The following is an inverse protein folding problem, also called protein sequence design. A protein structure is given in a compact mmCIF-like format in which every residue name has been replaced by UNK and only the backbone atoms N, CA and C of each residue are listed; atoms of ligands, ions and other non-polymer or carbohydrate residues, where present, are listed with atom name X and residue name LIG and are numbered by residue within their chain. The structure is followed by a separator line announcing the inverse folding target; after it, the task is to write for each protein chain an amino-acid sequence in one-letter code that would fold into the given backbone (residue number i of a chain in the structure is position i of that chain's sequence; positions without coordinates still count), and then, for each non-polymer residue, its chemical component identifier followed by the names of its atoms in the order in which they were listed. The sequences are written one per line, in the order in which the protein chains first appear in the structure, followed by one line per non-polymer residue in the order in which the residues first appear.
data_IF_381813621450
#
_entry.id   IF_381813621450
#
_cell.length_a   1.000
_cell.length_b   1.000
_cell.length_c   1.000
_cell.angle_alpha   90.00
_cell.angle_beta   90.00
_cell.angle_gamma   90.00
#
_symmetry.space_group_name_H-M   'P 1'
#
loop_
_entity.id
_entity.type
_entity.pdbx_description
1 polymer ?
#
# COMPACT_ATOMS: atom_id res chain seq x y z
N UNK A 1 26.96 -7.26 -20.02
CA UNK A 1 27.76 -7.14 -18.71
C UNK A 1 27.07 -5.73 -17.86
N UNK A 2 26.09 -5.81 -17.60
CA UNK A 2 25.51 -4.77 -16.79
C UNK A 2 26.03 -4.45 -15.87
N UNK A 3 26.64 -2.85 -15.84
CA UNK A 3 27.95 -2.33 -14.99
C UNK A 3 27.17 -2.21 -13.42
N UNK A 4 28.49 -2.31 -12.75
CA UNK A 4 28.21 -2.53 -11.80
C UNK A 4 27.23 -0.96 -10.93
N UNK A 5 26.16 -1.25 -10.33
CA UNK A 5 25.30 -0.28 -9.66
C UNK A 5 26.16 -0.19 -9.16
N UNK A 6 27.25 0.39 -8.49
CA UNK A 6 27.31 1.16 -7.12
C UNK A 6 26.92 2.40 -7.43
N UNK A 7 25.67 2.66 -6.62
CA UNK A 7 24.65 3.61 -6.24
C UNK A 7 24.79 3.47 -4.82
N UNK A 8 25.95 3.99 -3.75
CA UNK A 8 25.58 4.34 -2.41
C UNK A 8 23.93 4.29 -2.38
N UNK A 9 23.36 3.53 -0.90
CA UNK A 9 22.04 3.76 -0.34
C UNK A 9 22.34 5.03 0.37
N UNK A 10 22.20 6.19 -0.66
CA UNK A 10 22.04 7.61 0.18
C UNK A 10 20.31 7.92 0.04
N UNK A 11 20.38 8.05 1.26
CA UNK A 11 19.26 8.87 1.79
C UNK A 11 18.52 9.55 0.86
N UNK A 12 17.17 9.60 0.04
CA UNK A 12 17.04 10.52 -1.30
C UNK A 12 15.91 11.36 -0.38
N UNK A 13 16.05 12.58 0.03
CA UNK A 13 15.10 13.55 0.98
C UNK A 13 13.62 13.82 -0.12
N UNK A 14 14.28 14.08 -1.34
CA UNK A 14 12.84 14.04 -2.65
C UNK A 14 11.62 13.39 -1.75
N UNK A 15 11.98 11.48 -1.76
CA UNK A 15 11.25 10.65 -2.06
C UNK A 15 10.96 10.93 -0.13
N UNK A 16 11.38 11.14 0.58
CA UNK A 16 11.34 11.20 2.32
C UNK A 16 10.02 12.33 2.08
N UNK A 17 10.12 13.50 1.39
CA UNK A 17 9.18 14.65 1.32
C UNK A 17 8.06 13.85 1.20
N UNK A 18 8.16 13.23 -0.31
CA UNK A 18 6.71 12.06 -0.81
C UNK A 18 6.16 11.57 -0.10
N UNK A 19 7.22 10.59 0.99
CA UNK A 19 6.28 9.65 1.74
C UNK A 19 5.66 10.96 2.33
N UNK A 20 6.04 11.98 3.43
CA UNK A 20 5.23 12.59 4.21
C UNK A 20 3.91 13.09 3.49
N UNK A 21 4.30 13.32 2.49
CA UNK A 21 3.02 14.53 1.19
C UNK A 21 1.71 13.25 1.23
N UNK A 22 2.16 11.98 0.68
CA UNK A 22 1.78 10.47 0.89
C UNK A 22 0.87 10.35 2.34
N UNK A 23 1.52 10.14 2.89
CA UNK A 23 0.86 10.16 4.59
C UNK A 23 -0.18 11.47 4.65
N UNK A 24 -0.33 12.58 4.48
CA UNK A 24 -1.41 13.32 4.53
C UNK A 24 -2.20 13.16 3.85
N UNK A 25 -1.88 12.70 2.61
CA UNK A 25 -2.94 12.02 1.66
C UNK A 25 -3.91 11.06 1.89
N UNK A 26 -3.64 10.23 2.74
CA UNK A 26 -3.85 8.80 2.97
C UNK A 26 -4.81 9.75 4.46
N UNK A 27 -4.61 9.98 4.91
CA UNK A 27 -5.57 10.60 6.10
C UNK A 27 -6.50 11.53 5.61
N UNK A 28 -6.41 12.23 4.31
CA UNK A 28 -7.32 13.27 3.43
C UNK A 28 -8.60 12.17 2.94
N UNK A 29 -7.70 11.07 2.77
CA UNK A 29 -9.16 9.68 1.20
C UNK A 29 -10.10 9.20 2.61
N UNK A 30 -9.43 9.28 4.19
CA UNK A 30 -10.19 8.63 4.90
C UNK A 30 -11.05 9.42 5.59
N UNK A 31 -10.62 10.83 5.68
CA UNK A 31 -11.62 11.45 5.96
C UNK A 31 -12.32 12.19 5.35
N UNK A 32 -12.24 12.71 3.91
CA UNK A 32 -13.06 13.20 3.01
C UNK A 32 -14.24 12.25 2.51
N UNK A 33 -13.15 10.45 2.31
CA UNK A 33 -13.97 9.62 1.25
C UNK A 33 -14.19 8.83 2.01
N UNK A 34 -13.79 7.39 2.45
CA UNK A 34 -14.62 6.36 2.61
C UNK A 34 -14.98 5.94 4.08
N UNK A 35 -14.41 7.52 5.44
CA UNK A 35 -14.17 7.29 6.47
C UNK A 35 -15.80 8.43 7.28
N UNK A 36 -16.46 8.59 6.01
CA UNK A 36 -17.47 9.63 6.49
C UNK A 36 -17.65 10.54 6.98
N UNK A 37 -16.12 11.25 6.69
CA UNK A 37 -16.44 13.23 6.98
C UNK A 37 -17.42 14.04 6.09
N UNK A 38 -17.84 13.77 4.76
CA UNK A 38 -19.01 14.19 4.12
C UNK A 38 -19.88 13.23 4.02
N UNK A 39 -19.85 12.40 3.95
CA UNK A 39 -21.05 11.42 3.53
C UNK A 39 -22.01 10.98 5.07
N UNK A 40 -21.33 11.41 6.30
CA UNK A 40 -22.26 11.52 7.51
C UNK A 40 -22.24 12.78 7.71
N UNK A 41 -22.24 13.97 7.26
CA UNK A 41 -22.35 15.53 7.56
C UNK A 41 -23.86 15.58 7.27
N UNK A 42 -24.36 16.36 8.18
CA UNK A 42 -25.82 16.81 8.09
C UNK A 42 -25.65 18.36 6.83
N UNK A 43 -26.60 18.72 6.30
CA UNK A 43 -26.50 19.31 5.66
C UNK A 43 -25.44 20.21 4.86
N UNK A 44 -24.77 19.31 4.12
CA UNK A 44 -23.42 19.92 2.92
C UNK A 44 -24.10 20.28 1.57
N UNK A 45 -23.68 21.56 1.51
CA UNK A 45 -23.75 22.44 0.53
C UNK A 45 -22.94 21.68 -0.71
N UNK A 46 -23.52 21.62 -1.72
CA UNK A 46 -23.17 20.97 -3.22
C UNK A 46 -21.89 21.53 -3.68
N UNK A 47 -21.62 22.55 -3.28
CA UNK A 47 -19.86 23.11 -3.37
C UNK A 47 -19.02 22.48 -2.54
N UNK A 48 -19.50 22.24 -1.35
CA UNK A 48 -18.63 21.53 0.09
C UNK A 48 -18.31 19.84 -0.40
N UNK A 49 -19.28 19.62 -0.77
CA UNK A 49 -19.29 17.85 -1.49
C UNK A 49 -18.45 18.08 -2.93
N UNK A 50 -18.49 18.92 -3.72
CA UNK A 50 -17.39 19.01 -4.72
C UNK A 50 -15.96 18.87 -4.83
N UNK A 51 -15.92 20.02 -3.60
CA UNK A 51 -14.33 20.20 -3.26
C UNK A 51 -14.01 18.98 -3.04
N UNK A 52 -14.61 18.59 -1.47
CA UNK A 52 -14.29 17.00 -0.85
C UNK A 52 -13.89 15.82 -1.62
N UNK A 53 -14.60 15.90 -2.84
CA UNK A 53 -14.87 15.01 -3.73
C UNK A 53 -13.73 14.73 -4.44
N UNK A 54 -13.28 16.27 -4.99
CA UNK A 54 -11.81 16.56 -5.31
C UNK A 54 -10.75 16.15 -5.02
N UNK A 55 -11.10 16.37 -3.59
CA UNK A 55 -9.58 16.24 -2.58
C UNK A 55 -9.40 14.72 -2.40
N UNK A 56 -10.00 13.81 -1.98
CA UNK A 56 -11.24 12.72 -2.12
C UNK A 56 -10.42 11.94 -3.62
N UNK A 57 -10.26 12.37 -4.88
CA UNK A 57 -9.77 11.99 -5.89
C UNK A 57 -8.58 11.56 -6.09
N UNK A 58 -7.67 13.33 -5.79
CA UNK A 58 -6.55 13.48 -5.44
C UNK A 58 -5.74 13.36 -4.48
N UNK A 59 -6.22 12.48 -3.64
CA UNK A 59 -5.29 11.86 -2.54
C UNK A 59 -5.62 10.68 -3.06
N UNK A 60 -6.29 10.01 -3.73
CA UNK A 60 -6.33 8.56 -3.82
C UNK A 60 -5.02 7.51 -4.03
N UNK A 61 -3.99 8.03 -4.96
CA UNK A 61 -2.76 7.93 -5.40
C UNK A 61 -1.89 7.44 -4.39
N UNK A 62 -2.24 8.02 -3.26
CA UNK A 62 -1.41 7.92 -2.10
C UNK A 62 -0.34 6.65 -1.78
N UNK A 63 -1.40 5.79 -1.72
CA UNK A 63 -1.10 4.38 -1.75
C UNK A 63 0.01 3.22 -2.37
N UNK A 64 -0.35 4.15 -3.64
CA UNK A 64 0.29 3.53 -5.10
C UNK A 64 1.87 4.39 -4.85
N UNK A 65 1.89 5.86 -4.65
CA UNK A 65 3.43 6.25 -4.34
C UNK A 65 4.40 5.09 -3.40
N UNK A 66 3.45 4.46 -2.18
CA UNK A 66 4.36 3.73 -1.68
C UNK A 66 4.80 2.76 -1.87
N UNK A 67 4.11 1.73 -2.66
CA UNK A 67 4.53 0.73 -4.01
C UNK A 67 5.39 1.46 -4.63
N UNK A 68 5.35 2.26 -5.29
CA UNK A 68 6.95 2.71 -6.34
C UNK A 68 7.80 3.04 -5.45
N UNK A 69 7.81 3.91 -4.13
CA UNK A 69 9.14 4.10 -3.71
C UNK A 69 9.75 2.69 -3.14
N UNK A 70 8.82 1.86 -2.30
CA UNK A 70 9.14 0.88 -2.28
C UNK A 70 9.91 -0.40 -3.47
N UNK A 71 9.49 0.01 -4.43
CA UNK A 71 10.16 -0.69 -5.66
C UNK A 71 11.22 -0.20 -6.30
N UNK A 72 11.39 1.50 -5.93
CA UNK A 72 12.57 1.91 -6.84
C UNK A 72 13.36 1.67 -6.14
N UNK A 73 13.68 1.83 -4.33
CA UNK A 73 14.43 1.12 -3.56
C UNK A 73 14.72 -0.76 -3.71
N UNK A 74 14.19 -1.72 -4.74
CA UNK A 74 13.91 -2.97 -4.43
C UNK A 74 15.62 -3.71 -4.93
N UNK A 75 15.90 -2.97 -5.74
CA UNK A 75 17.20 -3.40 -6.00
C UNK A 75 18.60 -3.50 -4.82
N UNK A 76 18.19 -2.24 -3.76
CA UNK A 76 19.27 -2.23 -3.06
C UNK A 76 18.96 -3.10 -1.90
N UNK A 77 18.27 -3.65 -1.62
CA UNK A 77 17.22 -4.29 -0.26
C UNK A 77 18.12 -5.43 -0.36
N UNK A 78 18.19 -6.09 0.93
CA UNK A 78 19.18 -7.24 1.49
C UNK A 78 19.28 -8.40 0.20
N UNK A 79 20.55 -8.44 -0.72
CA UNK A 79 20.44 -9.99 -1.45
C UNK A 79 20.90 -10.87 -0.36
N UNK A 80 20.92 -11.15 0.92
CA UNK A 80 20.40 -12.02 1.97
C UNK A 80 19.20 -12.61 2.21
N UNK A 81 18.49 -13.51 1.58
CA UNK A 81 17.15 -13.82 2.43
C UNK A 81 17.19 -14.51 3.97
N UNK A 82 16.92 -13.95 4.76
CA UNK A 82 17.29 -14.02 6.25
C UNK A 82 15.49 -13.90 6.93
N UNK A 83 15.05 -14.95 7.53
CA UNK A 83 13.57 -14.95 8.07
C UNK A 83 13.86 -13.71 9.04
N UNK A 84 14.77 -13.88 9.80
CA UNK A 84 14.87 -13.02 11.13
C UNK A 84 14.82 -11.04 10.20
N UNK A 85 15.40 -10.83 9.43
CA UNK A 85 15.20 -10.08 8.41
C UNK A 85 13.84 -9.81 8.28
N UNK A 86 13.46 -10.60 7.83
CA UNK A 86 12.19 -10.70 7.18
C UNK A 86 10.98 -9.73 8.05
N UNK A 87 11.29 -10.55 9.61
CA UNK A 87 10.04 -10.38 10.46
C UNK A 87 10.41 -9.34 11.37
N UNK A 88 12.08 -8.91 11.55
CA UNK A 88 11.97 -7.05 11.93
C UNK A 88 11.19 -5.94 11.31
N UNK A 89 11.10 -6.53 10.26
CA UNK A 89 10.34 -5.48 8.91
C UNK A 89 9.19 -5.57 9.63
N UNK A 90 8.38 -6.80 9.90
CA UNK A 90 7.34 -6.88 9.86
C UNK A 90 6.63 -6.96 11.29
N UNK A 91 6.99 -7.33 12.35
CA UNK A 91 7.14 -7.01 13.53
C UNK A 91 6.47 -5.98 14.36
N UNK A 92 7.49 -4.76 13.85
CA UNK A 92 6.51 -3.30 14.23
C UNK A 92 5.63 -3.15 13.63
N UNK A 93 5.08 -3.18 12.16
CA UNK A 93 4.16 -3.32 11.79
C UNK A 93 2.34 -3.71 12.39
N UNK A 94 2.81 -5.02 12.60
CA UNK A 94 2.24 -5.97 13.23
C UNK A 94 1.92 -5.01 14.48
N UNK A 95 3.00 -5.01 15.74
CA UNK A 95 2.57 -5.03 17.00
C UNK A 95 1.66 -3.39 17.13
N UNK A 96 2.16 -2.80 16.20
CA UNK A 96 1.72 -0.96 16.03
C UNK A 96 -0.23 -1.01 15.75
N UNK A 97 -0.14 -2.13 14.67
CA UNK A 97 -1.35 -2.01 13.88
C UNK A 97 -2.28 -3.32 15.17
N UNK A 98 -1.62 -4.12 15.82
CA UNK A 98 -2.18 -4.66 16.93
C UNK A 98 -3.06 -3.60 17.82
N UNK A 99 -1.66 -2.98 18.66
CA UNK A 99 -1.79 -2.11 19.94
C UNK A 99 -2.66 -1.08 19.59
N UNK A 100 -3.40 -0.30 17.78
CA UNK A 100 -4.05 0.46 18.04
C UNK A 100 -5.08 -0.05 17.43
N UNK A 101 -5.18 -1.24 17.26
CA UNK A 101 -7.11 -1.99 16.56
C UNK A 101 -7.57 -2.65 17.99
N UNK A 102 -6.79 -3.28 19.03
CA UNK A 102 -7.13 -3.30 20.00
C UNK A 102 -7.29 -2.04 20.96
N UNK A 103 -6.88 -1.49 21.27
CA UNK A 103 -6.92 -0.05 21.87
C UNK A 103 -8.17 0.55 21.22
N UNK A 104 -8.13 0.84 20.17
CA UNK A 104 -9.28 1.79 19.43
C UNK A 104 -10.72 0.87 19.70
N UNK A 105 -10.53 -0.62 19.47
CA UNK A 105 -12.00 -1.21 20.02
C UNK A 105 -12.41 -0.74 21.52
N UNK A 106 -11.33 -1.27 22.58
CA UNK A 106 -11.85 -0.93 24.34
C UNK A 106 -12.36 0.60 23.94
N UNK A 107 -12.10 1.59 23.72
CA UNK A 107 -11.73 2.83 24.06
C UNK A 107 -13.45 3.28 23.31
N UNK A 108 -13.86 2.70 22.13
CA UNK A 108 -15.13 2.60 21.49
C UNK A 108 -16.51 1.79 22.90
N UNK A 109 -16.14 0.79 22.84
CA UNK A 109 -17.01 -0.02 23.91
C UNK A 109 -17.19 0.76 25.12
N UNK A 110 -15.65 1.27 25.60
CA UNK A 110 -15.74 1.91 27.29
C UNK A 110 -16.33 3.36 27.05
N UNK A 111 -16.42 3.74 26.30
CA UNK A 111 -17.38 5.66 25.68
C UNK A 111 -18.65 5.10 25.11
N UNK A 112 -19.17 4.20 24.88
CA UNK A 112 -20.54 3.69 25.00
C UNK A 112 -20.52 3.91 23.30
N UNK A 113 -19.67 4.22 22.31
CA UNK A 113 -19.61 4.49 21.50
C UNK A 113 -20.54 3.35 20.20
N UNK A 114 -19.89 2.25 20.71
CA UNK A 114 -20.17 0.75 19.83
C UNK A 114 -20.33 0.12 21.11
N UNK A 115 -21.70 -1.07 20.93
CA UNK A 115 -21.45 -2.15 21.48
C UNK A 115 -20.62 -3.44 21.91
N UNK A 116 -20.31 -3.95 22.89
CA UNK A 116 -19.00 -4.96 22.94
C UNK A 116 -19.82 -6.17 22.10
N UNK A 117 -18.96 -6.13 21.38
CA UNK A 117 -19.22 -8.19 20.70
C UNK A 117 -17.71 -8.80 20.35
N UNK A 118 -18.31 -10.18 20.77
CA UNK A 118 -17.35 -11.22 20.70
C UNK A 118 -16.22 -11.09 19.55
N UNK A 119 -16.85 -11.32 18.22
CA UNK A 119 -16.42 -11.29 17.17
C UNK A 119 -15.67 -10.24 16.47
N UNK A 120 -15.95 -8.91 16.67
CA UNK A 120 -15.30 -8.06 16.96
C UNK A 120 -13.82 -8.11 17.27
N UNK A 121 -14.17 -8.61 18.67
CA UNK A 121 -13.32 -8.34 19.84
C UNK A 121 -12.00 -9.34 19.42
N UNK A 122 -12.08 -10.47 18.64
CA UNK A 122 -11.47 -11.49 18.41
C UNK A 122 -10.97 -11.03 16.97
N UNK A 123 -11.56 -10.28 16.10
CA UNK A 123 -11.13 -9.54 14.98
C UNK A 123 -10.21 -8.66 15.39
N UNK A 124 -10.26 -7.73 16.35
CA UNK A 124 -9.57 -6.69 17.07
C UNK A 124 -7.44 -6.89 17.48
N UNK A 125 -7.56 -8.46 17.65
CA UNK A 125 -6.61 -9.13 17.97
C UNK A 125 -6.03 -9.52 16.81
N UNK A 126 -6.57 -9.77 15.41
CA UNK A 126 -5.83 -10.26 14.66
C UNK A 126 -5.99 -9.26 12.83
N UNK A 127 -5.77 -8.17 13.33
CA UNK A 127 -6.19 -7.10 12.50
C UNK A 127 -6.01 -7.30 10.72
N UNK A 128 -4.62 -8.09 11.20
CA UNK A 128 -3.97 -7.92 9.84
C UNK A 128 -4.68 -9.98 9.22
N UNK A 129 -4.73 -10.56 10.02
CA UNK A 129 -5.61 -12.05 9.69
C UNK A 129 -6.73 -12.01 8.93
N UNK A 130 -7.98 -10.57 9.64
CA UNK A 130 -8.98 -10.62 9.52
C UNK A 130 -9.47 -9.53 8.04
N UNK A 131 -8.31 -8.77 7.67
CA UNK A 131 -8.48 -7.86 7.12
C UNK A 131 -8.99 -6.67 7.16
N UNK A 132 -9.31 -6.19 8.70
CA UNK A 132 -9.29 -5.11 8.96
C UNK A 132 -8.61 -3.97 8.49
N UNK A 133 -7.65 -4.02 8.43
CA UNK A 133 -7.02 -2.79 7.38
C UNK A 133 -6.21 -3.58 5.77
N UNK A 134 -6.91 -3.97 4.98
CA UNK A 134 -6.76 -3.83 3.72
C UNK A 134 -4.97 -3.83 3.27
N UNK A 135 -4.88 -3.01 3.23
CA UNK A 135 -3.24 -1.91 2.87
C UNK A 135 -2.20 -2.48 3.89
N UNK A 136 -2.43 -3.00 5.24
CA UNK A 136 -1.67 -3.50 5.82
C UNK A 136 -1.11 -5.06 5.76
N UNK A 137 -2.26 -5.77 5.18
CA UNK A 137 -2.57 -7.39 4.89
C UNK A 137 -1.53 -7.43 3.79
N UNK A 138 -1.99 -6.85 2.53
CA UNK A 138 -1.38 -6.68 1.14
C UNK A 138 0.22 -6.25 1.40
N UNK A 139 0.75 -5.13 2.58
CA UNK A 139 2.24 -4.81 2.32
C UNK A 139 3.02 -5.91 2.86
N UNK A 140 2.17 -6.13 4.23
CA UNK A 140 2.86 -7.36 5.21
C UNK A 140 3.75 -8.44 3.85
N UNK A 141 2.31 -8.78 2.69
CA UNK A 141 2.96 -9.96 2.01
C UNK A 141 3.47 -9.45 1.10
N UNK A 142 4.05 -7.99 0.94
CA UNK A 142 4.40 -7.49 -0.39
C UNK A 142 5.84 -7.96 0.42
N UNK A 143 6.23 -7.25 1.41
CA UNK A 143 7.35 -7.31 2.31
C UNK A 143 8.06 -9.07 2.25
N UNK A 144 7.26 -9.82 2.36
CA UNK A 144 7.71 -11.60 2.26
C UNK A 144 7.79 -11.84 0.91
N UNK A 145 7.05 -10.85 -0.47
CA UNK A 145 7.69 -11.54 -1.66
C UNK A 145 8.96 -10.63 -2.59
N UNK A 146 8.99 -9.41 -1.56
CA UNK A 146 10.13 -8.57 -2.26
C UNK A 146 11.63 -8.90 -2.57
N UNK A 147 11.86 -9.95 -1.96
CA UNK A 147 13.61 -10.55 -1.80
C UNK A 147 13.39 -11.56 -2.80
N UNK A 148 12.43 -11.98 -3.38
CA UNK A 148 12.38 -13.55 -4.47
C UNK A 148 11.89 -12.33 -5.75
N UNK A 149 10.95 -11.37 -5.77
CA UNK A 149 10.95 -10.46 -6.89
C UNK A 149 11.74 -9.82 -7.54
N UNK A 150 12.43 -8.74 -6.47
CA UNK A 150 13.44 -7.95 -7.05
C UNK A 150 15.10 -8.71 -7.10
N UNK A 151 15.25 -10.28 -6.86
CA UNK A 151 16.26 -11.27 -7.56
C UNK A 151 15.70 -11.43 -9.05
N UNK A 152 14.31 -11.82 -9.24
CA UNK A 152 13.81 -11.86 -10.40
C UNK A 152 13.85 -10.82 -11.41
N UNK A 153 13.49 -9.57 -11.14
CA UNK A 153 13.24 -8.27 -12.13
C UNK A 153 15.08 -8.26 -12.59
N UNK A 154 16.05 -7.87 -11.44
CA UNK A 154 17.37 -7.82 -11.97
C UNK A 154 17.89 -8.76 -13.09
N UNK A 155 17.68 -10.08 -13.24
CA UNK A 155 17.84 -10.73 -14.26
C UNK A 155 16.63 -10.45 -15.67
N UNK A 156 15.96 -9.86 -15.96
CA UNK A 156 15.28 -9.75 -16.99
C UNK A 156 16.10 -8.86 -17.83
N UNK A 157 15.89 -9.40 -18.90
CA UNK A 157 16.34 -7.90 -20.06
C UNK A 157 15.13 -6.77 -19.91
N UNK A 158 15.69 -5.26 -20.35
CA UNK A 158 14.46 -4.61 -20.80
C UNK A 158 13.36 -4.84 -21.39
N UNK A 159 13.67 -5.83 -22.67
CA UNK A 159 12.57 -6.27 -23.51
C UNK A 159 11.09 -6.91 -22.72
N UNK A 160 11.85 -8.22 -21.67
CA UNK A 160 11.42 -8.74 -20.88
C UNK A 160 10.61 -8.46 -19.83
N UNK A 161 11.19 -6.86 -18.86
CA UNK A 161 10.49 -6.39 -18.15
C UNK A 161 9.61 -5.34 -18.65
N UNK A 162 9.47 -4.82 -20.08
CA UNK A 162 8.54 -4.51 -20.75
C UNK A 162 7.26 -5.00 -20.83
N UNK A 163 7.15 -6.58 -21.23
CA UNK A 163 6.46 -7.00 -21.68
C UNK A 163 5.59 -8.02 -19.90
N UNK A 164 6.86 -7.84 -19.19
CA UNK A 164 5.78 -8.04 -17.96
C UNK A 164 5.12 -6.56 -17.39
N UNK A 165 5.38 -5.34 -17.49
CA UNK A 165 4.61 -4.60 -16.93
C UNK A 165 3.38 -4.36 -17.99
N UNK A 166 3.61 -4.66 -19.07
CA UNK A 166 2.55 -4.67 -20.34
C UNK A 166 1.07 -6.33 -19.51
N UNK A 167 2.09 -6.50 -19.17
CA UNK A 167 0.77 -7.66 -18.79
C UNK A 167 0.61 -7.49 -17.59
N UNK A 168 1.44 -7.14 -16.82
CA UNK A 168 0.72 -6.48 -15.61
C UNK A 168 -0.34 -5.81 -15.56
N UNK A 169 -0.39 -4.61 -16.28
CA UNK A 169 -1.34 -3.20 -16.83
C UNK A 169 -2.59 -3.87 -17.07
N UNK A 170 -1.98 -4.60 -18.18
CA UNK A 170 -3.61 -5.29 -18.60
C UNK A 170 -4.60 -5.78 -17.45
N UNK A 171 -4.07 -6.49 -16.67
CA UNK A 171 -4.69 -7.47 -15.94
C UNK A 171 -5.04 -6.79 -14.42
N UNK A 172 -4.54 -5.74 -14.07
CA UNK A 172 -4.38 -4.83 -13.30
C UNK A 172 -5.60 -4.06 -12.94
N UNK A 173 -5.29 -3.13 -14.27
CA UNK A 173 -5.63 -2.14 -14.55
C UNK A 173 -6.97 -1.71 -15.97
N UNK A 174 -6.50 -2.66 -16.69
CA UNK A 174 -7.20 -2.45 -18.17
C UNK A 174 -8.90 -3.39 -17.88
N UNK A 175 -8.01 -4.75 -17.37
CA UNK A 175 -9.30 -5.59 -16.89
C UNK A 175 -10.28 -4.95 -15.71
N UNK A 176 -9.53 -4.91 -15.14
CA UNK A 176 -10.96 -4.25 -13.73
C UNK A 176 -11.63 -3.20 -14.34
N UNK A 177 -10.69 -2.15 -15.36
CA UNK A 177 -11.90 -1.21 -15.83
C UNK A 177 -12.84 -1.85 -16.70
N UNK A 178 -13.17 -2.69 -16.38
CA UNK A 178 -14.40 -3.20 -17.56
C UNK A 178 -15.31 -3.87 -16.63
N UNK A 179 -14.69 -4.12 -15.37
CA UNK A 179 -15.82 -4.51 -14.04
C UNK A 179 -16.14 -5.98 -14.06
N UNK A 180 -15.56 -6.60 -14.75
CA UNK A 180 -14.20 -7.77 -14.22
C UNK A 180 -13.53 -8.08 -14.29
N UNK A 181 -12.39 -8.69 -13.34
CA UNK A 181 -11.54 -9.01 -13.13
C UNK A 181 -11.26 -10.50 -12.69
N UNK A 182 -10.21 -11.01 -13.43
CA UNK A 182 -9.78 -12.25 -12.82
C UNK A 182 -9.72 -13.11 -11.25
N UNK A 183 -9.23 -11.70 -10.78
CA UNK A 183 -8.65 -11.83 -9.51
C UNK A 183 -9.88 -11.04 -8.11
N UNK A 184 -10.76 -10.45 -8.72
CA UNK A 184 -12.10 -9.53 -7.68
C UNK A 184 -11.58 -8.47 -7.16
N UNK A 185 -10.46 -8.07 -7.78
CA UNK A 185 -9.46 -6.70 -6.93
C UNK A 185 -9.79 -5.42 -7.38
N UNK A 186 -10.34 -4.84 -6.97
CA UNK A 186 -10.50 -3.06 -7.46
C UNK A 186 -9.08 -2.30 -7.33
N UNK A 187 -8.10 -2.58 -7.87
CA UNK A 187 -7.05 -1.35 -7.61
C UNK A 187 -6.41 -1.55 -6.50
N UNK A 188 -6.78 -1.94 -5.51
CA UNK A 188 -6.64 -2.50 -4.58
C UNK A 188 -6.03 -3.91 -3.37
N UNK A 189 -5.34 -4.66 -4.33
CA UNK A 189 -4.88 -6.03 -3.94
C UNK A 189 -3.79 -5.69 -4.18
N UNK A 190 -3.28 -7.49 -4.35
CA UNK A 190 -2.00 -7.77 -4.33
C UNK A 190 -1.25 -7.73 -5.64
N UNK A 191 -2.17 -8.25 -6.66
CA UNK A 191 -1.73 -7.96 -8.24
C UNK A 191 -1.70 -6.34 -8.37
N UNK A 192 -2.08 -5.63 -7.89
CA UNK A 192 -2.13 -3.80 -7.88
C UNK A 192 -0.78 -3.43 -7.44
N UNK A 193 -0.26 -4.03 -6.10
CA UNK A 193 0.79 -3.46 -5.63
C UNK A 193 2.30 -3.85 -6.02
N UNK A 194 1.84 -5.57 -6.57
CA UNK A 194 3.04 -5.96 -7.03
C UNK A 194 3.68 -4.93 -8.65
N UNK A 195 2.31 -5.16 -9.25
CA UNK A 195 2.63 -3.92 -10.71
C UNK A 195 3.20 -2.99 -9.94
N UNK A 196 2.81 -2.10 -9.20
CA UNK A 196 3.06 -0.82 -8.94
C UNK A 196 4.54 -0.59 -8.27
N UNK A 197 4.92 -2.11 -7.77
CA UNK A 197 6.44 -1.71 -7.48
C UNK A 197 7.54 -2.51 -8.43
N UNK A 198 6.86 -3.16 -9.49
CA UNK A 198 7.41 -3.19 -10.36
C UNK A 198 7.75 -1.94 -11.43
N UNK A 199 7.02 -1.12 -11.74
CA UNK A 199 6.78 -0.05 -12.27
C UNK A 199 7.98 0.67 -11.32
N UNK A 200 7.57 0.83 -9.87
CA UNK A 200 9.30 1.76 -9.09
C UNK A 200 10.26 1.07 -9.53
N UNK A 201 10.85 -0.09 -9.84
CA UNK A 201 11.84 -0.90 -10.19
C UNK A 201 12.56 0.21 -11.53
N UNK A 202 11.64 0.19 -12.80
CA UNK A 202 11.68 0.07 -13.61
C UNK A 202 12.20 1.96 -13.89
N UNK A 203 11.68 2.48 -12.73
CA UNK A 203 11.86 4.31 -12.83
C UNK A 203 13.68 3.81 -12.43
N UNK A 204 13.71 3.58 -11.74
CA UNK A 204 15.02 3.22 -10.71
C UNK A 204 16.37 2.65 -11.42
N UNK A 205 15.58 2.24 -12.90
CA UNK A 205 16.42 1.49 -13.79
C UNK A 205 17.16 2.62 -14.91
N UNK A 206 16.39 3.41 -15.05
CA UNK A 206 16.50 4.59 -15.51
C UNK A 206 17.59 5.29 -15.47
N UNK A 207 17.29 5.83 -14.39
CA UNK A 207 18.75 6.69 -13.53
C UNK A 207 19.86 5.79 -13.52
#
# INVERSE_FOLDING_TARGET
MKSNVNVKSSRNNSLDILRLVCMAMVISVHYFGIGGGIRQAENVTSFNYLIASIISVFCRPAVNCFYLISGFFIVYSDKELSINKLLSKVQPIWIRTFLCSVFLYFIFVIAKIAPFDWKICIQSFFPVMFKQYWYVTVFVLLIFIRPFWGRMLVKLSNKELGVLILVMLLFDSIQTSFGFNAFEERGYGFLHAITMLTLGYCISSIE
#
